data_IF_576313530125
#
_entry.id   IF_576313530125
#
_cell.length_a   1.000
_cell.length_b   1.000
_cell.length_c   1.000
_cell.angle_alpha   90.00
_cell.angle_beta   90.00
_cell.angle_gamma   90.00
#
_symmetry.space_group_name_H-M   'P 1'
#
loop_
_entity.id
_entity.type
_entity.pdbx_description
1 polymer ?
#
# COMPACT_ATOMS: atom_id res chain seq x y z
N UNK A 1 90.59 25.50 1.33
CA UNK A 1 91.58 25.88 2.24
C UNK A 1 90.84 26.11 3.92
N UNK A 2 91.30 25.84 5.17
CA UNK A 2 92.13 24.83 5.91
C UNK A 2 90.68 24.78 6.72
N UNK A 3 90.58 23.87 7.70
CA UNK A 3 91.67 22.99 8.35
C UNK A 3 90.44 22.23 9.63
N UNK A 4 90.42 21.30 9.84
CA UNK A 4 91.20 20.34 10.91
C UNK A 4 90.68 20.94 12.32
N UNK A 5 90.09 19.87 13.30
CA UNK A 5 91.03 19.11 14.13
C UNK A 5 89.97 18.59 15.37
N UNK A 6 89.96 17.33 15.20
CA UNK A 6 90.37 16.45 15.78
C UNK A 6 89.90 16.23 17.77
N UNK A 7 89.41 15.20 17.89
CA UNK A 7 89.82 14.36 19.01
C UNK A 7 88.88 14.69 20.45
N UNK A 8 88.23 13.84 21.08
CA UNK A 8 88.89 12.51 22.14
C UNK A 8 87.66 11.92 22.65
N UNK A 9 88.11 10.13 22.56
CA UNK A 9 87.51 9.32 22.99
C UNK A 9 87.21 9.61 24.58
N UNK A 10 85.99 9.30 25.41
CA UNK A 10 85.90 8.62 26.77
C UNK A 10 84.46 7.73 26.61
N UNK A 11 85.29 6.19 26.84
CA UNK A 11 84.18 4.86 26.79
C UNK A 11 84.17 4.94 28.41
N UNK A 12 82.92 4.91 28.73
CA UNK A 12 82.45 4.33 29.71
C UNK A 12 81.57 3.16 29.93
N UNK A 13 81.76 2.11 30.21
CA UNK A 13 81.31 0.91 30.34
C UNK A 13 80.20 0.85 31.74
N UNK A 14 79.42 0.54 32.01
CA UNK A 14 78.61 0.25 33.09
C UNK A 14 77.22 -1.13 32.63
N UNK A 15 77.69 -1.66 33.43
CA UNK A 15 76.50 -2.54 33.58
C UNK A 15 75.11 -2.82 33.59
N UNK A 16 74.45 -4.23 33.45
CA UNK A 16 73.01 -4.04 33.20
C UNK A 16 72.60 -4.27 34.85
N UNK A 17 71.57 -4.29 35.44
CA UNK A 17 70.59 -5.42 35.66
C UNK A 17 69.74 -5.04 34.95
N UNK A 18 68.72 -6.46 34.84
CA UNK A 18 67.42 -7.34 34.66
C UNK A 18 66.35 -6.19 35.21
N UNK A 19 65.31 -5.59 34.07
CA UNK A 19 63.97 -5.17 34.28
C UNK A 19 63.17 -5.54 33.76
N UNK A 20 62.43 -6.96 33.83
CA UNK A 20 60.99 -6.75 33.30
C UNK A 20 60.78 -6.43 31.94
N UNK A 21 59.96 -6.96 31.02
CA UNK A 21 59.09 -6.78 30.04
C UNK A 21 57.75 -6.76 30.39
N UNK A 22 57.33 -5.65 30.64
CA UNK A 22 56.09 -5.81 30.54
C UNK A 22 55.03 -5.34 28.97
N UNK A 23 54.41 -6.46 28.99
CA UNK A 23 53.22 -6.70 27.06
C UNK A 23 52.63 -5.99 27.92
N UNK A 24 52.11 -5.01 27.13
CA UNK A 24 50.81 -4.71 27.06
C UNK A 24 49.99 -4.81 26.14
N UNK A 25 49.04 -6.04 26.27
CA UNK A 25 48.13 -6.54 25.37
C UNK A 25 46.96 -5.00 25.24
N UNK A 26 47.22 -4.65 24.09
CA UNK A 26 46.04 -3.54 23.72
C UNK A 26 44.83 -4.77 23.57
N UNK A 27 43.86 -5.06 24.04
CA UNK A 27 42.55 -5.39 23.68
C UNK A 27 41.81 -4.55 23.21
N UNK A 28 42.26 -5.02 21.40
CA UNK A 28 40.82 -4.03 21.14
C UNK A 28 39.64 -4.79 20.99
N UNK A 29 38.61 -3.95 21.86
CA UNK A 29 37.35 -4.03 21.89
C UNK A 29 36.47 -3.90 20.91
N UNK A 30 36.21 -4.59 19.75
CA UNK A 30 35.58 -4.92 18.78
C UNK A 30 33.90 -4.63 19.74
N UNK A 31 33.63 -2.96 19.77
CA UNK A 31 32.25 -3.52 19.61
C UNK A 31 31.29 -3.34 18.52
N UNK A 32 30.65 -3.99 18.17
CA UNK A 32 30.22 -5.09 17.68
C UNK A 32 28.57 -4.01 17.55
N UNK A 33 28.43 -3.83 17.58
CA UNK A 33 27.20 -2.69 16.70
C UNK A 33 26.42 -3.79 16.53
N UNK A 34 25.93 -4.43 17.29
CA UNK A 34 24.69 -5.29 16.95
C UNK A 34 23.03 -4.38 16.35
N UNK A 35 22.99 -4.75 15.40
CA UNK A 35 21.81 -4.11 14.73
C UNK A 35 20.50 -4.45 16.00
N UNK A 36 19.80 -3.64 16.23
CA UNK A 36 18.74 -3.97 16.77
C UNK A 36 17.99 -5.62 16.29
N UNK A 37 17.94 -6.04 16.97
CA UNK A 37 16.70 -6.76 16.47
C UNK A 37 15.41 -6.50 16.18
N UNK A 38 14.57 -6.20 15.46
CA UNK A 38 13.79 -5.93 14.82
C UNK A 38 12.67 -6.95 15.51
N UNK A 39 11.98 -6.21 16.56
CA UNK A 39 11.06 -7.44 17.10
C UNK A 39 10.14 -8.03 15.56
N UNK A 40 10.05 -9.16 15.55
CA UNK A 40 8.80 -9.58 14.71
C UNK A 40 7.53 -8.51 14.34
N UNK A 41 7.56 -7.95 13.63
CA UNK A 41 5.99 -6.98 13.64
C UNK A 41 5.01 -8.44 13.45
N UNK A 42 4.05 -8.41 15.03
CA UNK A 42 2.91 -9.04 15.28
C UNK A 42 1.76 -8.56 14.57
N UNK A 43 1.72 -9.05 13.02
CA UNK A 43 0.86 -8.50 12.07
C UNK A 43 -0.45 -9.30 11.98
N UNK A 44 -1.54 -9.10 12.55
CA UNK A 44 -2.89 -10.12 12.80
C UNK A 44 -3.76 -10.11 11.63
N UNK A 45 -3.63 -9.18 11.02
CA UNK A 45 -4.62 -8.87 9.70
C UNK A 45 -4.69 -10.11 9.07
N UNK A 46 -5.63 -10.82 8.65
CA UNK A 46 -6.33 -11.76 7.98
C UNK A 46 -6.61 -10.75 6.52
N UNK A 47 -5.67 -11.11 5.05
CA UNK A 47 -6.29 -10.77 3.88
C UNK A 47 -6.91 -11.82 3.02
N UNK A 48 -7.99 -11.08 2.48
CA UNK A 48 -8.41 -12.13 1.24
C UNK A 48 -8.23 -11.13 0.20
N UNK A 49 -8.18 -11.96 -0.52
CA UNK A 49 -7.53 -10.91 -2.19
C UNK A 49 -7.82 -12.35 -3.16
N UNK A 50 -8.30 -12.10 -4.17
CA UNK A 50 -8.70 -12.59 -5.61
C UNK A 50 -7.66 -12.21 -6.54
N UNK A 51 -7.08 -13.84 -7.09
CA UNK A 51 -6.03 -13.88 -8.47
C UNK A 51 -6.70 -13.47 -9.83
N UNK A 52 -5.81 -13.05 -10.43
CA UNK A 52 -6.24 -12.89 -12.04
C UNK A 52 -6.31 -14.51 -12.49
N UNK A 53 -6.32 -15.28 -11.98
CA UNK A 53 -7.09 -16.55 -12.45
C UNK A 53 -8.72 -17.04 -12.23
N UNK A 54 -9.32 -15.80 -11.28
CA UNK A 54 -10.32 -16.23 -10.34
C UNK A 54 -10.54 -17.33 -9.14
N UNK A 55 -9.59 -16.84 -8.65
CA UNK A 55 -9.59 -17.89 -7.21
C UNK A 55 -9.66 -16.77 -6.49
N UNK A 56 -10.36 -16.62 -5.24
CA UNK A 56 -10.16 -16.79 -3.67
C UNK A 56 -9.15 -16.79 -3.03
N UNK A 57 -8.23 -16.27 -2.28
CA UNK A 57 -7.02 -16.30 -1.54
C UNK A 57 -7.37 -15.87 0.39
N UNK A 58 -7.23 -16.76 1.42
CA UNK A 58 -7.20 -16.11 2.81
C UNK A 58 -6.03 -16.65 3.05
N UNK A 59 -5.20 -15.64 3.93
CA UNK A 59 -3.55 -16.05 4.43
C UNK A 59 -3.99 -14.66 5.28
N UNK A 60 -2.83 -15.01 6.38
CA UNK A 60 -2.28 -14.16 7.25
C UNK A 60 -1.14 -12.98 6.99
N UNK A 61 -1.46 -11.62 7.07
CA UNK A 61 -0.20 -10.66 6.67
C UNK A 61 1.11 -11.08 7.02
N UNK A 62 1.26 -11.69 8.43
CA UNK A 62 3.26 -12.30 8.65
C UNK A 62 3.36 -13.09 7.38
N UNK A 63 2.33 -14.15 6.92
CA UNK A 63 2.56 -14.69 6.51
C UNK A 63 2.13 -15.11 5.06
N UNK A 64 2.50 -13.95 4.39
CA UNK A 64 1.71 -14.61 2.53
C UNK A 64 2.00 -15.31 2.28
N UNK A 65 2.90 -16.61 2.14
CA UNK A 65 3.48 -17.35 1.90
C UNK A 65 2.37 -18.35 1.95
N UNK A 66 2.21 -18.60 3.30
CA UNK A 66 1.11 -19.83 3.24
C UNK A 66 -0.48 -19.42 3.65
N UNK A 67 -0.56 -19.83 1.94
CA UNK A 67 -2.60 -19.64 2.25
C UNK A 67 -3.23 -20.55 2.98
N UNK A 68 -4.23 -19.99 3.83
CA UNK A 68 -5.07 -20.55 4.96
C UNK A 68 -6.00 -21.65 3.66
N UNK A 69 -6.67 -20.88 2.79
CA UNK A 69 -8.24 -21.12 1.94
C UNK A 69 -7.84 -20.98 0.80
N UNK A 70 -7.85 -21.53 -0.31
CA UNK A 70 -8.15 -20.75 -1.78
C UNK A 70 -9.32 -22.01 -2.36
N UNK A 71 -10.23 -20.99 -3.01
CA UNK A 71 -11.76 -21.20 -3.61
C UNK A 71 -11.51 -20.50 -4.91
N UNK A 72 -12.62 -21.44 -5.96
CA UNK A 72 -12.48 -21.23 -6.95
C UNK A 72 -13.51 -19.96 -6.98
N UNK A 73 -13.33 -18.88 -7.97
CA UNK A 73 -15.05 -17.73 -8.20
C UNK A 73 -15.99 -18.44 -8.80
N UNK A 74 -17.15 -18.16 -8.70
CA UNK A 74 -18.47 -18.52 -8.96
C UNK A 74 -19.54 -17.67 -9.57
N UNK A 75 -20.29 -17.87 -9.85
CA UNK A 75 -21.29 -16.48 -10.52
C UNK A 75 -20.74 -15.51 -11.47
N UNK A 76 -19.42 -15.64 -11.72
CA UNK A 76 -18.94 -14.17 -13.09
C UNK A 76 -19.13 -14.84 -14.10
N UNK A 77 -19.96 -14.08 -14.97
CA UNK A 77 -20.11 -14.47 -16.19
C UNK A 77 -19.16 -14.12 -17.20
N UNK A 78 -19.51 -15.39 -18.25
CA UNK A 78 -18.08 -15.86 -18.86
C UNK A 78 -17.70 -14.28 -19.54
N UNK A 79 -16.25 -14.15 -19.86
CA UNK A 79 -15.21 -13.18 -20.10
C UNK A 79 -15.47 -11.87 -19.43
N UNK A 80 -16.16 -12.00 -18.27
CA UNK A 80 -16.14 -10.77 -16.99
C UNK A 80 -14.63 -10.87 -16.06
N UNK A 81 -14.19 -9.95 -15.75
CA UNK A 81 -13.14 -10.10 -14.85
C UNK A 81 -13.41 -8.84 -13.58
N UNK A 82 -12.77 -9.46 -11.86
CA UNK A 82 -12.83 -8.59 -11.46
C UNK A 82 -11.80 -7.52 -11.36
N UNK A 83 -12.50 -6.48 -11.09
CA UNK A 83 -11.00 -5.22 -10.80
C UNK A 83 -10.75 -4.99 -9.34
N UNK A 84 -11.48 -5.19 -8.42
CA UNK A 84 -11.62 -4.68 -7.04
C UNK A 84 -12.53 -5.97 -6.16
N UNK A 85 -11.99 -5.90 -4.91
CA UNK A 85 -12.72 -6.40 -3.57
C UNK A 85 -12.70 -5.54 -2.52
N UNK A 86 -13.30 -5.01 -1.64
CA UNK A 86 -13.05 -5.08 -0.77
C UNK A 86 -14.42 -4.88 0.42
N UNK A 87 -14.32 -5.17 1.69
CA UNK A 87 -15.16 -5.12 2.87
C UNK A 87 -15.83 -3.75 3.30
N UNK A 88 -17.43 -4.25 2.93
CA UNK A 88 -17.99 -2.92 3.22
C UNK A 88 -18.14 -3.31 5.32
N UNK A 89 -17.72 -2.81 6.17
CA UNK A 89 -17.15 -3.20 7.44
C UNK A 89 -18.69 -3.18 8.21
N UNK A 90 -19.24 -1.91 7.92
CA UNK A 90 -20.53 -2.03 9.02
C UNK A 90 -21.35 -3.28 8.64
N UNK A 91 -21.43 -4.20 7.51
CA UNK A 91 -22.08 -5.23 7.68
C UNK A 91 -21.28 -6.77 7.13
N UNK A 92 -20.44 -6.27 7.67
CA UNK A 92 -19.01 -7.46 7.37
C UNK A 92 -19.12 -8.15 5.98
N UNK A 93 -19.46 -7.50 5.37
CA UNK A 93 -19.79 -8.01 3.80
C UNK A 93 -18.68 -7.68 2.74
N UNK A 94 -18.60 -8.75 2.24
CA UNK A 94 -17.30 -8.77 1.37
C UNK A 94 -18.05 -8.09 -0.40
N UNK A 95 -17.59 -7.02 -1.11
CA UNK A 95 -17.85 -6.78 -2.14
C UNK A 95 -17.01 -6.90 -3.20
N UNK A 96 -17.30 -6.85 -4.65
CA UNK A 96 -16.36 -7.57 -5.70
C UNK A 96 -17.01 -6.45 -6.58
N UNK A 97 -16.13 -5.98 -7.62
CA UNK A 97 -16.58 -5.07 -9.21
C UNK A 97 -15.76 -5.69 -10.00
N UNK A 98 -16.78 -5.70 -10.90
CA UNK A 98 -16.52 -6.36 -12.13
C UNK A 98 -15.87 -5.18 -13.23
N UNK A 99 -14.70 -5.78 -14.46
CA UNK A 99 -14.53 -4.72 -15.50
C UNK A 99 -15.93 -4.25 -16.03
N UNK A 100 -16.62 -5.10 -16.60
CA UNK A 100 -18.48 -4.69 -16.42
C UNK A 100 -18.86 -3.60 -16.15
N UNK A 101 -18.13 -3.06 -14.89
CA UNK A 101 -18.65 -2.08 -13.70
C UNK A 101 -19.90 -2.27 -13.48
N UNK A 102 -20.59 -3.89 -12.96
CA UNK A 102 -21.56 -4.41 -12.27
C UNK A 102 -20.56 -4.87 -10.50
N UNK A 103 -21.45 -4.51 -9.91
CA UNK A 103 -20.85 -4.44 -8.44
C UNK A 103 -21.56 -6.24 -8.06
N UNK A 104 -20.98 -6.90 -7.24
CA UNK A 104 -21.19 -8.30 -6.42
C UNK A 104 -21.08 -8.06 -5.01
N UNK A 105 -21.89 -8.99 -4.04
CA UNK A 105 -21.41 -9.23 -2.72
C UNK A 105 -20.13 -10.89 -3.12
N UNK A 106 -19.52 -10.99 -2.57
CA UNK A 106 -18.74 -12.37 -2.70
C UNK A 106 -18.93 -13.35 -1.64
N UNK A 107 -19.45 -14.07 -1.40
CA UNK A 107 -19.78 -15.11 -0.04
C UNK A 107 -18.06 -15.88 -0.14
N UNK A 108 -17.26 -15.42 1.10
CA UNK A 108 -15.68 -16.08 1.54
C UNK A 108 -15.98 -17.47 1.60
N UNK A 109 -17.00 -18.46 2.20
CA UNK A 109 -16.97 -19.62 2.46
C UNK A 109 -17.43 -20.79 0.94
N UNK A 110 -18.12 -20.08 -0.01
CA UNK A 110 -18.18 -20.47 -1.63
C UNK A 110 -17.42 -19.77 -2.61
N UNK A 111 -16.62 -18.78 -2.31
CA UNK A 111 -16.33 -18.03 -3.56
C UNK A 111 -17.47 -17.83 -4.46
N UNK A 112 -19.07 -17.63 -4.14
CA UNK A 112 -19.94 -17.17 -5.09
C UNK A 112 -20.39 -15.52 -5.39
N UNK A 113 -20.53 -15.68 -6.13
CA UNK A 113 -20.58 -13.59 -6.63
C UNK A 113 -22.05 -13.82 -6.55
N UNK A 114 -22.60 -12.95 -6.01
CA UNK A 114 -24.09 -13.11 -6.10
C UNK A 114 -24.44 -11.25 -6.58
N UNK A 115 -25.05 -10.85 -7.73
CA UNK A 115 -24.81 -9.49 -8.75
C UNK A 115 -25.73 -8.74 -7.09
N UNK A 116 -25.69 -7.19 -7.37
CA UNK A 116 -25.90 -6.53 -6.65
C UNK A 116 -26.99 -5.28 -7.58
N UNK A 117 -28.13 -4.93 -7.10
CA UNK A 117 -29.16 -4.28 -7.56
C UNK A 117 -30.07 -4.64 -8.96
N UNK A 118 -30.63 -6.04 -8.52
CA UNK A 118 -31.87 -6.33 -9.49
C UNK A 118 -32.04 -5.22 -10.56
N UNK A 119 -31.66 -5.16 -12.03
CA UNK A 119 -31.96 -4.36 -12.90
C UNK A 119 -30.98 -2.96 -13.13
N UNK A 120 -30.66 -2.40 -12.48
CA UNK A 120 -29.51 -1.58 -12.21
C UNK A 120 -28.55 -1.72 -13.27
N UNK A 121 -28.44 -0.74 -14.46
CA UNK A 121 -27.30 -1.11 -15.20
C UNK A 121 -26.01 -0.78 -14.78
N UNK A 122 -24.80 -1.68 -15.57
CA UNK A 122 -23.14 -1.91 -15.09
C UNK A 122 -23.25 -0.30 -15.16
N UNK A 123 -22.01 -0.06 -14.42
CA UNK A 123 -21.39 1.54 -14.35
C UNK A 123 -20.09 1.88 -15.81
N UNK A 124 -20.17 2.48 -16.89
CA UNK A 124 -19.08 2.59 -17.00
C UNK A 124 -17.76 2.45 -16.48
N UNK A 125 -17.15 1.74 -17.09
CA UNK A 125 -15.67 2.25 -16.28
C UNK A 125 -14.71 2.18 -17.34
N UNK A 126 -13.56 2.85 -17.11
CA UNK A 126 -12.46 3.73 -17.60
C UNK A 126 -11.44 3.84 -17.26
N UNK A 127 -10.52 2.69 -17.73
CA UNK A 127 -9.43 2.28 -17.47
C UNK A 127 -8.84 0.87 -17.78
N UNK A 128 -7.97 0.19 -17.07
CA UNK A 128 -7.38 -1.04 -16.81
C UNK A 128 -6.96 -1.86 -16.09
N UNK A 129 -6.41 -0.53 -14.74
CA UNK A 129 -6.50 -0.50 -13.79
C UNK A 129 -7.10 0.20 -12.56
N UNK A 130 -7.43 -0.51 -11.19
CA UNK A 130 -8.48 0.06 -10.41
C UNK A 130 -8.15 0.11 -9.13
N UNK A 131 -8.77 0.89 -8.14
CA UNK A 131 -8.67 0.69 -6.76
C UNK A 131 -10.54 0.62 -6.21
N UNK A 132 -10.49 0.16 -5.59
CA UNK A 132 -11.80 -0.07 -5.44
C UNK A 132 -11.74 -0.17 -3.74
N UNK A 133 -12.83 0.55 -2.45
CA UNK A 133 -12.55 0.68 -1.26
C UNK A 133 -13.43 1.25 -0.85
N UNK A 134 -14.22 1.01 0.31
CA UNK A 134 -15.42 1.12 0.90
C UNK A 134 -15.33 2.62 1.97
N UNK A 135 -15.51 3.77 1.80
CA UNK A 135 -15.58 4.58 2.77
C UNK A 135 -16.67 4.41 3.71
N UNK A 136 -15.72 4.18 5.08
CA UNK A 136 -17.15 4.32 6.35
C UNK A 136 -17.69 4.86 6.50
N UNK A 137 -17.23 6.34 6.28
CA UNK A 137 -17.97 7.42 6.79
C UNK A 137 -19.71 8.03 6.12
N UNK A 138 -19.44 7.56 4.85
CA UNK A 138 -20.43 7.60 3.77
C UNK A 138 -20.92 6.50 3.18
N UNK A 139 -20.91 5.40 3.29
CA UNK A 139 -21.05 3.69 3.11
C UNK A 139 -21.22 4.21 1.85
N UNK A 140 -20.61 4.20 0.84
CA UNK A 140 -19.92 4.43 -0.40
C UNK A 140 -19.26 3.57 -1.12
N UNK A 141 -18.78 3.04 -2.40
CA UNK A 141 -17.92 2.44 -3.14
C UNK A 141 -17.42 3.47 -3.52
N UNK A 142 -15.85 3.75 -3.28
CA UNK A 142 -14.98 4.48 -4.07
C UNK A 142 -14.44 3.48 -5.34
N UNK A 143 -14.41 4.31 -6.62
CA UNK A 143 -13.52 3.22 -7.80
C UNK A 143 -12.90 4.72 -8.21
N UNK A 144 -11.70 4.34 -8.34
CA UNK A 144 -10.56 5.06 -9.12
C UNK A 144 -10.18 4.38 -9.99
N UNK A 145 -9.16 4.95 -11.06
CA UNK A 145 -8.91 4.25 -11.89
C UNK A 145 -7.20 5.07 -13.20
N UNK A 146 -6.54 4.12 -12.91
CA UNK A 146 -5.22 4.78 -13.88
C UNK A 146 -5.44 5.42 -14.72
N UNK A 147 -6.24 5.97 -15.39
CA UNK A 147 -6.86 6.98 -16.41
C UNK A 147 -7.97 8.28 -15.80
N UNK A 148 -7.27 8.25 -14.21
CA UNK A 148 -7.83 8.73 -13.56
C UNK A 148 -9.76 8.91 -13.14
N UNK A 149 -10.42 8.18 -13.23
CA UNK A 149 -11.63 7.99 -13.03
C UNK A 149 -12.11 8.41 -11.63
N UNK A 150 -12.79 9.31 -11.45
CA UNK A 150 -13.29 8.97 -10.13
C UNK A 150 -14.73 8.67 -9.26
N UNK A 151 -15.04 7.84 -9.10
CA UNK A 151 -16.68 7.61 -8.81
C UNK A 151 -17.35 6.93 -7.11
N UNK A 152 -18.15 7.32 -7.05
CA UNK A 152 -18.62 6.30 -5.84
C UNK A 152 -20.03 5.95 -6.28
N UNK A 153 -20.11 4.64 -5.88
CA UNK A 153 -21.45 3.54 -6.02
C UNK A 153 -22.02 3.28 -4.99
N UNK A 154 -23.29 2.92 -4.50
CA UNK A 154 -24.45 2.94 -3.78
C UNK A 154 -24.01 1.63 -3.51
N UNK A 155 -23.66 1.22 -2.67
CA UNK A 155 -23.52 -0.65 -2.26
C UNK A 155 -24.83 -1.12 -2.52
N UNK A 156 -26.06 -0.82 -2.17
CA UNK A 156 -27.60 -1.35 -2.35
C UNK A 156 -27.98 -1.72 -3.81
N UNK A 157 -27.68 -0.70 -4.31
CA UNK A 157 -27.92 -0.80 -6.00
C UNK A 157 -27.18 -1.05 -6.87
N UNK A 158 -25.70 -0.65 -6.57
CA UNK A 158 -24.51 -0.83 -7.20
C UNK A 158 -24.83 0.38 -8.51
N UNK A 159 -25.31 1.51 -8.22
CA UNK A 159 -25.76 2.61 -9.19
C UNK A 159 -24.58 3.77 -9.00
N UNK A 160 -24.27 4.30 -9.83
CA UNK A 160 -23.45 5.40 -9.66
C UNK A 160 -23.83 6.40 -8.95
N UNK A 161 -22.91 7.28 -7.96
CA UNK A 161 -23.77 8.50 -7.48
C UNK A 161 -23.80 9.43 -8.13
N UNK A 162 -24.39 10.71 -8.20
CA UNK A 162 -24.35 11.73 -8.73
C UNK A 162 -23.58 12.64 -8.23
N UNK A 163 -21.93 13.08 -9.11
CA UNK A 163 -20.96 13.95 -8.61
C UNK A 163 -21.71 15.49 -8.41
N UNK A 164 -22.32 15.86 -9.35
CA UNK A 164 -22.84 17.02 -9.35
C UNK A 164 -24.39 17.44 -10.05
N UNK A 165 -25.02 17.86 -8.55
CA UNK A 165 -26.75 17.41 -8.82
C UNK A 165 -27.33 18.58 -9.72
N UNK A 166 -26.05 19.68 -9.56
CA UNK A 166 -26.54 20.76 -10.08
C UNK A 166 -26.92 21.09 -11.74
N UNK A 167 -26.09 19.84 -12.63
CA UNK A 167 -26.34 19.98 -13.67
C UNK A 167 -27.14 18.19 -13.90
N UNK A 168 -27.98 18.50 -15.19
CA UNK A 168 -28.55 17.62 -15.75
C UNK A 168 -27.82 16.16 -16.00
N UNK A 169 -28.71 15.17 -15.60
CA UNK A 169 -28.23 13.48 -15.80
C UNK A 169 -26.72 13.26 -14.88
N UNK A 170 -26.42 12.26 -14.94
CA UNK A 170 -25.40 11.09 -14.20
C UNK A 170 -23.94 12.08 -14.24
N UNK A 171 -23.56 12.21 -13.12
CA UNK A 171 -22.28 13.08 -13.46
C UNK A 171 -21.15 12.22 -12.49
N UNK A 172 -20.16 11.88 -13.09
CA UNK A 172 -18.77 11.68 -12.62
C UNK A 172 -18.09 12.46 -11.65
N UNK A 173 -17.23 11.90 -10.08
CA UNK A 173 -16.82 12.77 -9.54
C UNK A 173 -15.37 13.69 -10.32
N UNK A 174 -14.97 14.78 -10.51
CA UNK A 174 -14.36 15.35 -10.89
C UNK A 174 -13.17 14.29 -11.08
N UNK A 175 -12.25 14.27 -12.33
CA UNK A 175 -11.42 13.45 -12.61
C UNK A 175 -9.76 13.87 -11.58
N UNK A 176 -8.92 12.69 -11.42
CA UNK A 176 -7.81 12.71 -9.96
C UNK A 176 -7.20 13.69 -10.89
N UNK A 177 -6.23 14.46 -10.53
CA UNK A 177 -5.78 15.19 -10.38
C UNK A 177 -4.46 15.38 -9.52
N UNK A 178 -3.10 15.84 -9.60
CA UNK A 178 -2.18 16.28 -8.40
C UNK A 178 -2.61 18.02 -7.42
N UNK A 179 -2.71 18.52 -6.30
CA UNK A 179 -3.05 19.54 -6.24
C UNK A 179 -1.93 20.46 -7.27
N UNK A 180 -2.60 21.91 -7.38
CA UNK A 180 -1.24 22.76 -7.48
C UNK A 180 -0.08 22.93 -6.72
N UNK A 181 -0.35 22.56 -5.59
CA UNK A 181 0.94 23.06 -4.35
C UNK A 181 1.92 21.88 -4.47
N UNK A 182 0.87 20.55 -5.20
CA UNK A 182 1.68 19.27 -4.95
C UNK A 182 3.19 19.26 -5.88
N UNK A 183 3.90 18.77 -5.20
CA UNK A 183 5.24 18.36 -6.18
C UNK A 183 5.50 17.68 -7.27
N UNK A 184 4.46 17.28 -7.55
CA UNK A 184 3.68 16.26 -9.13
C UNK A 184 2.68 16.63 -9.60
N UNK A 185 2.14 18.25 -9.79
CA UNK A 185 1.20 19.34 -10.15
C UNK A 185 1.01 18.46 -11.40
N UNK A 186 2.15 18.29 -12.19
CA UNK A 186 2.34 18.97 -13.69
C UNK A 186 2.27 17.62 -14.33
N UNK A 187 1.91 16.58 -13.55
CA UNK A 187 1.92 15.08 -13.75
C UNK A 187 0.71 14.25 -14.17
N UNK A 188 0.28 14.11 -14.92
CA UNK A 188 -0.93 13.01 -14.94
C UNK A 188 -1.00 11.87 -14.11
N UNK A 189 -1.71 11.25 -12.84
CA UNK A 189 -2.08 10.23 -12.27
C UNK A 189 -1.81 9.23 -12.60
N UNK A 190 -1.67 7.56 -12.44
CA UNK A 190 -1.98 6.44 -13.00
C UNK A 190 -2.26 5.83 -11.50
N UNK A 191 -3.52 6.32 -10.64
CA UNK A 191 -4.21 5.74 -9.29
C UNK A 191 -4.58 4.17 -9.77
N UNK A 192 -3.93 3.30 -8.76
CA UNK A 192 -4.54 1.77 -9.56
C UNK A 192 -4.88 1.11 -8.25
N UNK A 193 -4.85 1.97 -6.71
CA UNK A 193 -5.14 1.38 -5.47
C UNK A 193 -5.82 2.88 -4.54
N UNK A 194 -6.65 1.81 -4.14
CA UNK A 194 -7.25 3.13 -3.33
C UNK A 194 -8.15 2.43 -1.86
N UNK A 195 -7.46 3.39 -0.29
CA UNK A 195 -8.03 2.42 0.48
C UNK A 195 -8.33 3.77 1.68
N UNK A 196 -9.42 3.44 2.50
CA UNK A 196 -9.81 4.32 3.68
C UNK A 196 -9.50 4.33 4.82
N UNK A 197 -8.79 5.06 5.97
CA UNK A 197 -8.60 4.98 7.59
C UNK A 197 -9.98 4.88 8.02
N UNK A 198 -10.12 4.06 9.21
CA UNK A 198 -11.36 4.25 10.09
C UNK A 198 -10.60 5.08 11.03
N UNK A 199 -11.70 5.91 11.77
CA UNK A 199 -11.57 6.50 12.90
C UNK A 199 -12.47 6.19 13.85
N UNK A 200 -12.12 5.40 15.38
CA UNK A 200 -12.95 4.80 16.23
C UNK A 200 -13.66 5.88 17.36
N UNK A 201 -12.92 6.95 16.76
CA UNK A 201 -13.60 7.77 17.96
C UNK A 201 -14.59 8.79 17.60
N UNK A 202 -14.74 8.81 15.67
CA UNK A 202 -15.67 9.46 15.09
C UNK A 202 -15.74 8.95 13.92
N UNK A 203 -16.80 8.38 13.40
CA UNK A 203 -16.90 7.30 12.19
C UNK A 203 -17.18 8.10 11.05
N UNK A 204 -17.03 9.82 11.04
CA UNK A 204 -17.32 10.58 10.21
C UNK A 204 -16.10 10.97 9.45
N UNK A 205 -15.01 10.73 10.33
CA UNK A 205 -13.85 10.95 10.02
C UNK A 205 -12.52 9.47 9.36
N UNK A 206 -12.26 10.97 8.20
CA UNK A 206 -11.69 9.04 7.59
C UNK A 206 -10.57 9.93 6.31
N UNK A 207 -9.54 9.61 6.18
CA UNK A 207 -8.82 9.71 4.85
C UNK A 207 -8.48 8.78 3.83
N UNK A 208 -8.67 9.63 2.59
CA UNK A 208 -8.10 8.67 1.75
C UNK A 208 -7.02 8.31 0.98
N UNK A 209 -6.37 7.23 1.37
CA UNK A 209 -5.25 6.75 0.88
C UNK A 209 -5.34 6.07 -0.91
N UNK A 210 -4.19 6.37 -1.56
CA UNK A 210 -4.01 5.81 -2.82
C UNK A 210 -2.81 5.27 -3.17
N UNK A 211 -2.49 4.57 -4.53
CA UNK A 211 -1.09 4.20 -4.81
C UNK A 211 -1.26 5.07 -6.52
N UNK A 212 -0.26 5.73 -6.54
CA UNK A 212 -0.01 6.18 -8.32
C UNK A 212 1.37 4.96 -8.97
N UNK A 213 0.67 4.46 -9.59
CA UNK A 213 2.08 3.62 -10.03
C UNK A 213 2.88 3.92 -10.42
N UNK A 214 2.68 5.23 -11.70
CA UNK A 214 3.89 5.61 -12.59
C UNK A 214 4.74 6.22 -11.55
N UNK A 215 4.57 6.24 -10.69
CA UNK A 215 5.44 7.43 -9.65
C UNK A 215 5.81 6.45 -8.61
N UNK A 216 5.34 5.33 -8.26
CA UNK A 216 5.84 4.86 -7.36
C UNK A 216 5.11 5.28 -5.68
N UNK A 217 4.28 6.31 -6.03
CA UNK A 217 4.40 6.77 -4.56
C UNK A 217 2.66 6.28 -3.72
N UNK A 218 2.76 6.86 -2.16
CA UNK A 218 1.51 7.26 -1.79
C UNK A 218 1.10 8.27 -1.68
N UNK A 219 -0.46 8.68 -2.42
CA UNK A 219 -1.35 9.53 -1.89
C UNK A 219 -2.47 9.54 -1.31
N UNK A 220 -2.69 10.82 -1.15
CA UNK A 220 -4.04 11.10 -0.06
C UNK A 220 -4.91 11.57 -1.43
N UNK A 221 -6.35 11.23 -1.48
CA UNK A 221 -7.51 11.87 -1.90
C UNK A 221 -7.88 13.09 -1.36
N UNK A 222 -7.92 14.37 -1.64
CA UNK A 222 -8.73 14.64 -0.42
C UNK A 222 -7.77 15.57 0.53
N UNK A 223 -7.99 16.04 1.77
CA UNK A 223 -7.33 16.22 3.02
C UNK A 223 -7.35 15.01 3.86
N UNK A 224 -6.61 14.80 4.92
CA UNK A 224 -6.45 14.04 5.70
C UNK A 224 -7.44 14.42 6.63
N UNK A 225 -8.06 13.50 7.55
CA UNK A 225 -8.54 14.04 8.75
C UNK A 225 -7.73 15.11 10.01
N UNK A 226 -9.04 15.58 10.18
CA UNK A 226 -8.24 16.43 11.03
C UNK A 226 -8.03 18.09 10.20
N UNK A 227 -7.50 18.07 8.99
CA UNK A 227 -7.18 19.02 8.22
C UNK A 227 -8.24 20.13 7.59
N UNK A 228 -7.84 21.36 8.12
CA UNK A 228 -7.98 22.65 7.90
C UNK A 228 -7.67 23.31 6.69
N UNK A 229 -8.28 23.97 5.58
CA UNK A 229 -9.57 23.66 5.30
C UNK A 229 -9.84 21.91 4.81
N UNK A 230 -11.03 21.43 5.29
CA UNK A 230 -11.12 20.24 4.16
C UNK A 230 -11.60 20.49 3.05
N UNK A 231 -10.64 18.58 2.13
CA UNK A 231 -10.45 18.91 0.64
C UNK A 231 -11.49 17.64 0.83
N UNK A 232 -12.80 17.66 0.21
CA UNK A 232 -13.26 16.21 0.05
C UNK A 232 -12.28 15.96 -1.02
N UNK A 233 -12.36 14.15 -0.99
CA UNK A 233 -11.87 12.79 -2.33
C UNK A 233 -12.93 13.47 -3.43
N UNK A 234 -13.98 13.71 -3.34
CA UNK A 234 -15.04 14.13 -4.29
C UNK A 234 -14.76 14.81 -4.97
N UNK A 235 -13.50 15.85 -4.70
CA UNK A 235 -12.62 16.76 -5.71
C UNK A 235 -11.88 16.35 -6.49
N UNK A 236 -11.47 15.20 -6.32
CA UNK A 236 -10.20 14.04 -7.21
C UNK A 236 -9.10 14.81 -7.09
N UNK A 237 -8.54 15.80 -5.74
CA UNK A 237 -7.24 15.97 -5.48
C UNK A 237 -6.49 15.38 -5.12
N UNK A 238 -5.38 14.85 -5.56
CA UNK A 238 -4.24 14.13 -4.92
C UNK A 238 -3.28 14.97 -4.06
N UNK A 239 -2.62 14.62 -3.00
CA UNK A 239 -1.28 14.95 -2.33
C UNK A 239 -0.32 13.81 -2.21
N UNK A 240 0.51 13.80 -2.65
CA UNK A 240 1.88 13.04 -2.62
C UNK A 240 2.10 12.98 -0.71
N UNK A 241 2.09 11.92 -0.72
CA UNK A 241 2.81 11.48 1.04
C UNK A 241 4.36 11.24 0.84
N UNK A 242 4.81 10.12 0.14
CA UNK A 242 5.96 9.87 -0.24
C UNK A 242 5.74 8.68 -1.12
N UNK A 243 7.40 8.42 -0.97
CA UNK A 243 7.94 7.41 -2.32
C UNK A 243 7.68 5.68 -1.29
N UNK A 244 7.09 4.97 -1.79
CA UNK A 244 7.35 3.65 -1.63
C UNK A 244 8.84 3.18 -1.48
N UNK A 245 9.67 3.54 -1.67
CA UNK A 245 10.83 2.67 -1.89
C UNK A 245 11.38 2.05 -2.95
N UNK A 246 9.92 1.62 -4.11
CA UNK A 246 9.57 0.69 -5.01
C UNK A 246 10.08 0.88 -6.42
N UNK A 247 10.31 2.08 -6.47
CA UNK A 247 10.08 2.83 -7.97
C UNK A 247 8.71 2.45 -8.20
N UNK A 248 8.29 2.52 -10.16
CA UNK A 248 7.28 2.42 -10.68
C UNK A 248 6.49 1.41 -10.74
N UNK A 249 5.16 1.03 -10.40
CA UNK A 249 4.84 -0.23 -10.12
C UNK A 249 3.90 -0.56 -11.50
N UNK A 250 3.98 -1.97 -11.83
CA UNK A 250 3.13 -2.64 -12.90
C UNK A 250 1.79 -2.95 -12.27
N UNK A 251 1.81 -3.26 -11.06
CA UNK A 251 0.29 -3.27 -10.34
C UNK A 251 0.00 -3.32 -8.74
N UNK A 252 -0.84 -2.68 -8.73
CA UNK A 252 -0.86 -2.56 -7.35
C UNK A 252 -2.46 -3.03 -6.89
N UNK A 253 -2.31 -3.32 -5.42
CA UNK A 253 -3.70 -3.14 -4.40
C UNK A 253 -3.26 -2.76 -3.15
N UNK A 254 -4.56 -2.34 -2.89
CA UNK A 254 -4.15 -1.93 -0.99
C UNK A 254 -5.66 -1.94 0.31
N UNK A 255 -5.26 -2.32 0.82
CA UNK A 255 -6.27 -1.97 1.85
C UNK A 255 -5.92 -1.39 2.98
N UNK A 256 -6.51 -1.11 3.79
CA UNK A 256 -6.44 0.08 5.64
C UNK A 256 -7.44 -1.11 6.19
N UNK A 257 -6.36 -1.41 7.11
CA UNK A 257 -7.60 -2.07 8.38
C UNK A 257 -8.31 -0.96 9.20
N UNK A 258 -9.45 -1.33 9.38
CA UNK A 258 -10.75 -0.98 10.08
C UNK A 258 -10.35 -0.76 11.67
N UNK A 259 -9.79 -1.87 12.30
CA UNK A 259 -9.37 -2.12 13.83
C UNK A 259 -8.35 -0.96 14.36
N UNK A 260 -6.92 -0.70 13.19
CA UNK A 260 -5.60 -0.10 13.92
C UNK A 260 -5.00 0.44 12.79
N UNK A 261 -5.86 1.00 11.38
CA UNK A 261 -5.51 1.15 10.40
C UNK A 261 -4.08 0.79 10.16
N UNK A 262 -3.99 -0.69 10.11
CA UNK A 262 -2.72 -1.13 9.57
C UNK A 262 -2.80 -1.18 7.58
N UNK A 263 -1.89 -0.88 7.67
CA UNK A 263 -2.10 -0.41 5.65
C UNK A 263 -0.99 -1.60 4.88
N UNK A 264 -1.68 -2.34 4.43
CA UNK A 264 -1.59 -3.34 3.29
C UNK A 264 -0.91 -2.97 1.71
N UNK A 265 -0.42 -3.52 1.40
CA UNK A 265 -0.21 -3.23 -0.43
C UNK A 265 0.39 -4.86 -1.25
N UNK A 266 -0.60 -4.95 -2.12
CA UNK A 266 0.09 -6.07 -2.96
C UNK A 266 0.65 -5.62 -4.09
N UNK A 267 2.07 -5.80 -4.13
CA UNK A 267 2.49 -4.93 -4.95
C UNK A 267 3.66 -5.60 -6.55
N UNK A 268 3.51 -5.44 -7.58
CA UNK A 268 4.52 -6.19 -8.33
C UNK A 268 5.20 -4.74 -9.57
N UNK A 269 6.71 -4.97 -9.63
CA UNK A 269 6.80 -3.70 -10.30
C UNK A 269 7.83 -4.68 -11.58
N UNK A 270 8.10 -4.00 -12.48
CA UNK A 270 8.92 -4.53 -13.96
C UNK A 270 10.21 -5.58 -13.24
N UNK A 271 10.38 -4.97 -12.29
CA UNK A 271 12.23 -5.94 -11.57
C UNK A 271 11.75 -6.98 -10.93
N UNK A 272 10.70 -7.06 -10.81
CA UNK A 272 10.03 -8.33 -9.68
C UNK A 272 8.80 -8.82 -9.96
N UNK A 273 8.12 -9.69 -11.18
CA UNK A 273 6.70 -10.17 -11.51
C UNK A 273 5.76 -10.76 -10.37
N UNK A 274 6.85 -10.81 -9.31
CA UNK A 274 5.98 -12.15 -8.31
C UNK A 274 5.23 -11.16 -7.47
N UNK A 275 3.53 -11.06 -7.52
CA UNK A 275 2.88 -9.98 -6.11
C UNK A 275 3.91 -10.40 -5.12
N UNK A 276 4.07 -9.01 -4.08
CA UNK A 276 4.85 -8.96 -2.77
C UNK A 276 3.51 -8.27 -1.91
N UNK A 277 3.39 -8.92 -0.84
CA UNK A 277 2.81 -7.68 0.06
C UNK A 277 3.92 -7.08 0.96
N UNK A 278 3.50 -6.03 0.97
CA UNK A 278 3.99 -4.81 1.81
C UNK A 278 3.15 -4.13 2.86
N UNK A 279 3.52 -3.78 3.93
CA UNK A 279 3.34 -2.65 4.87
C UNK A 279 3.61 -1.61 4.62
N UNK A 280 2.69 -0.40 4.74
CA UNK A 280 2.53 0.74 3.95
C UNK A 280 2.49 1.87 5.27
N UNK A 281 4.01 2.72 5.22
CA UNK A 281 2.88 4.27 6.33
C UNK A 281 2.57 4.51 5.65
N UNK A 282 1.93 4.98 6.40
CA UNK A 282 0.98 6.21 5.80
C UNK A 282 0.98 7.89 6.14
N UNK A 283 2.31 7.59 7.08
CA UNK A 283 3.08 8.90 7.13
C UNK A 283 4.20 9.60 6.13
N UNK A 284 5.14 8.50 5.61
CA UNK A 284 5.65 8.47 4.95
C UNK A 284 5.38 8.10 3.69
N UNK A 285 4.73 7.53 3.21
CA UNK A 285 4.41 6.26 2.10
C UNK A 285 5.04 5.18 1.72
N UNK A 286 6.51 5.00 2.84
CA UNK A 286 7.36 4.07 2.61
C UNK A 286 6.85 2.22 2.79
N UNK A 287 6.99 1.28 1.87
CA UNK A 287 6.31 0.42 2.10
C UNK A 287 8.15 -0.77 2.50
N UNK A 288 7.58 -1.04 3.08
CA UNK A 288 8.21 -2.67 3.90
C UNK A 288 8.07 -3.87 3.43
N UNK A 289 8.79 -4.43 2.48
CA UNK A 289 8.27 -6.00 2.21
C UNK A 289 8.27 -6.84 3.54
N UNK A 290 7.04 -7.62 2.97
CA UNK A 290 6.57 -8.73 4.06
C UNK A 290 6.96 -10.24 3.73
N UNK A 291 6.49 -10.39 2.11
CA UNK A 291 7.17 -11.68 1.63
C UNK A 291 6.12 -11.57 0.36
N UNK A 292 6.44 -12.72 -0.66
CA UNK A 292 5.53 -13.05 -1.61
C UNK A 292 4.26 -13.58 -0.80
N UNK A 293 3.38 -13.18 -2.04
CA UNK A 293 2.04 -13.55 -1.77
C UNK A 293 1.59 -15.31 -2.52
N UNK A 294 1.58 -16.28 -1.83
CA UNK A 294 1.42 -17.64 -2.45
C UNK A 294 2.23 -17.88 -3.57
N UNK A 295 2.55 -18.48 -4.20
CA UNK A 295 3.38 -18.30 -5.90
C UNK A 295 3.33 -17.03 -6.03
N UNK A 296 3.19 -16.45 -5.78
CA UNK A 296 3.64 -14.91 -6.53
C UNK A 296 2.42 -14.27 -7.72
N UNK A 297 1.74 -15.07 -7.86
CA UNK A 297 0.52 -14.52 -8.88
C UNK A 297 0.12 -13.70 -8.96
N UNK A 298 -0.58 -13.01 -10.19
CA UNK A 298 -1.08 -11.43 -10.24
C UNK A 298 -2.61 -11.22 -9.51
N UNK A 299 -2.83 -10.51 -8.59
CA UNK A 299 -3.55 -10.30 -7.93
C UNK A 299 -4.91 -8.97 -8.59
N UNK A 300 -5.46 -9.34 -8.51
CA UNK A 300 -6.84 -7.99 -9.11
C UNK A 300 -7.44 -7.24 -8.06
N UNK A 301 -7.58 -7.79 -6.38
CA UNK A 301 -8.04 -7.27 -5.75
C UNK A 301 -7.70 -7.84 -4.22
N UNK A 302 -7.31 -6.93 -3.27
CA UNK A 302 -7.49 -7.48 -1.75
C UNK A 302 -7.92 -6.76 -0.96
N UNK A 303 -8.33 -7.43 0.57
CA UNK A 303 -9.39 -6.52 1.64
C UNK A 303 -8.48 -6.87 2.73
N UNK A 304 -8.85 -6.50 3.78
CA UNK A 304 -8.44 -6.88 4.75
C UNK A 304 -10.37 -7.45 5.85
N UNK A 305 -9.63 -8.40 6.15
CA UNK A 305 -10.85 -8.95 7.09
C UNK A 305 -11.58 -8.12 8.18
N UNK A 306 -12.65 -7.47 8.52
CA UNK A 306 -12.53 -6.71 9.26
C UNK A 306 -12.48 -7.74 11.27
#
# INVERSE_FOLDING_TARGET
>A
MPSLSLLSRLRFRWQSPFGLAAALAVASLAAGCAAPVQEPLELREQVVAVTAAHELLTFNAARPDHILERRPLQGLPAGDKLVGIDFRVARGVLYALAQSGRLYTLELGTGQLTPVGAGTPPVALKGSAFGVDFNPAADRVRVVSNLGQNLRLHPDTGAQVDGDNLRPGLQSDPYLRYAWSDVNHARAPEVVAAAYTYNPNDGKLTTNYAIDRALGVLVMQGSREGETPVVSPNTGQLRTVGSLGLGPLTDASMDISDVNNTALAAVRTAGNPKTQLHLIDLNTGKATLLGVVADGSPLVGMAIEP
#
